data_IF_614704621778
#
_entry.id   IF_614704621778
#
_cell.length_a   1.000
_cell.length_b   1.000
_cell.length_c   1.000
_cell.angle_alpha   90.00
_cell.angle_beta   90.00
_cell.angle_gamma   90.00
#
_symmetry.space_group_name_H-M   'P 1'
#
loop_
_entity.id
_entity.type
_entity.pdbx_description
1 polymer ?
#
# COMPACT_ATOMS: atom_id res chain seq x y z
N UNK A 1 16.93 -8.26 -25.07
CA UNK A 1 15.47 -7.72 -24.51
C UNK A 1 15.38 -6.41 -22.88
N UNK A 2 14.68 -5.65 -23.02
CA UNK A 2 14.93 -4.35 -22.35
C UNK A 2 14.57 -4.70 -20.64
N UNK A 3 15.37 -4.44 -19.82
CA UNK A 3 15.24 -4.98 -18.05
C UNK A 3 14.60 -3.48 -18.04
N UNK A 4 13.34 -3.52 -17.57
CA UNK A 4 12.57 -1.64 -17.41
C UNK A 4 13.27 -2.01 -15.98
N UNK A 5 13.21 -2.78 -15.23
CA UNK A 5 13.28 -2.80 -13.59
C UNK A 5 14.61 -3.85 -13.36
N UNK A 6 15.84 -3.28 -13.36
CA UNK A 6 17.44 -3.98 -12.81
C UNK A 6 16.89 -4.60 -11.18
N UNK A 7 16.60 -3.46 -10.43
CA UNK A 7 16.25 -4.31 -8.52
C UNK A 7 15.35 -5.34 -8.89
N UNK A 8 14.17 -5.90 -9.87
CA UNK A 8 13.43 -7.07 -9.87
C UNK A 8 14.29 -8.28 -10.63
N UNK A 9 15.57 -8.38 -10.90
CA UNK A 9 15.95 -9.23 -11.20
C UNK A 9 15.61 -10.33 -11.83
N UNK A 10 15.91 -11.40 -12.03
CA UNK A 10 15.27 -12.38 -12.71
C UNK A 10 13.86 -13.01 -12.28
N UNK A 11 13.18 -12.65 -11.36
CA UNK A 11 11.83 -13.48 -10.57
C UNK A 11 10.81 -13.33 -11.76
N UNK A 12 9.33 -14.42 -11.72
CA UNK A 12 8.53 -14.63 -12.70
C UNK A 12 8.11 -13.29 -12.37
N UNK A 13 7.86 -13.15 -14.25
CA UNK A 13 6.77 -12.26 -14.83
C UNK A 13 5.69 -12.25 -14.48
N UNK A 14 5.11 -12.24 -13.42
CA UNK A 14 3.75 -13.22 -13.22
C UNK A 14 3.07 -11.65 -12.04
N UNK A 15 1.64 -11.78 -12.52
CA UNK A 15 1.12 -10.85 -11.65
C UNK A 15 1.17 -11.30 -10.13
N UNK A 16 1.28 -11.82 -9.17
CA UNK A 16 1.18 -12.00 -7.96
C UNK A 16 2.83 -11.71 -7.11
N UNK A 17 3.87 -12.75 -8.17
CA UNK A 17 5.54 -11.87 -7.90
C UNK A 17 6.05 -10.72 -8.27
N UNK A 18 5.25 -9.75 -9.04
CA UNK A 18 5.45 -8.50 -8.97
C UNK A 18 4.33 -7.22 -8.71
N UNK A 19 3.36 -7.88 -8.35
CA UNK A 19 2.81 -7.48 -7.46
C UNK A 19 3.25 -7.39 -5.94
N UNK A 20 4.17 -8.24 -5.41
CA UNK A 20 4.69 -8.29 -4.33
C UNK A 20 5.69 -7.73 -4.29
N UNK A 21 6.36 -7.63 -4.88
CA UNK A 21 8.28 -6.92 -5.06
C UNK A 21 7.86 -5.28 -4.92
N UNK A 22 6.45 -4.65 -5.84
CA UNK A 22 6.24 -3.36 -5.40
C UNK A 22 5.56 -3.10 -3.86
N UNK A 23 4.51 -3.61 -4.07
CA UNK A 23 4.26 -3.59 -2.70
C UNK A 23 5.84 -3.52 -1.36
N UNK A 24 6.65 -4.26 -1.03
CA UNK A 24 7.55 -4.48 -0.28
C UNK A 24 8.65 -3.29 -0.56
N UNK A 25 8.40 -3.23 -1.92
CA UNK A 25 9.28 -2.04 -2.67
C UNK A 25 9.22 -0.23 -1.80
N UNK A 26 7.59 -0.60 -1.91
CA UNK A 26 6.94 0.83 -1.35
C UNK A 26 6.72 1.26 -0.21
N UNK A 27 6.45 -0.26 0.31
CA UNK A 27 6.39 -0.46 2.05
C UNK A 27 8.21 -0.23 2.58
N UNK A 28 9.30 -0.91 2.02
CA UNK A 28 10.85 -0.20 2.14
C UNK A 28 11.25 1.24 2.20
N UNK A 29 10.78 1.53 1.17
CA UNK A 29 11.36 3.58 0.38
C UNK A 29 10.48 4.15 1.86
N UNK A 30 8.95 3.90 1.85
CA UNK A 30 8.08 4.42 2.87
C UNK A 30 9.10 4.41 4.69
N UNK A 31 9.29 3.13 5.05
CA UNK A 31 10.24 2.96 6.15
C UNK A 31 11.60 3.94 6.15
N UNK A 32 12.25 4.09 5.22
CA UNK A 32 13.41 4.50 5.09
C UNK A 32 13.36 6.52 5.17
N UNK A 33 12.35 6.67 4.42
CA UNK A 33 12.13 8.24 4.52
C UNK A 33 11.24 8.95 5.42
N UNK A 34 10.37 8.14 6.06
CA UNK A 34 9.35 8.39 6.96
C UNK A 34 9.81 8.69 8.32
N UNK A 35 9.56 10.00 8.64
CA UNK A 35 10.23 10.98 9.71
C UNK A 35 9.05 10.82 11.29
N UNK A 36 7.96 10.71 10.91
CA UNK A 36 6.97 10.84 11.76
C UNK A 36 5.95 9.72 12.27
N UNK A 37 6.85 8.56 11.73
CA UNK A 37 6.42 7.01 12.13
C UNK A 37 4.97 6.85 11.68
N UNK A 38 4.17 7.85 10.37
CA UNK A 38 3.18 7.59 10.25
C UNK A 38 2.61 6.28 9.48
N UNK A 39 1.27 5.81 10.06
CA UNK A 39 0.74 4.62 9.49
C UNK A 39 0.66 4.51 7.73
N UNK A 40 1.39 3.60 7.46
CA UNK A 40 1.02 3.40 5.61
C UNK A 40 0.19 2.43 5.08
N UNK A 41 -0.85 2.47 4.49
CA UNK A 41 -2.12 2.21 4.31
C UNK A 41 -1.80 1.65 2.49
N UNK A 42 -1.44 0.52 2.01
CA UNK A 42 -1.60 0.12 0.73
C UNK A 42 -2.48 -0.60 0.22
N UNK A 43 -3.16 -0.64 -0.78
CA UNK A 43 -4.12 -1.33 -1.35
C UNK A 43 -3.68 -1.84 -2.83
N UNK A 44 -4.02 -3.02 -3.63
CA UNK A 44 -3.88 -3.11 -5.11
C UNK A 44 -5.63 -2.62 -5.37
N UNK A 45 -5.73 -2.06 -6.21
CA UNK A 45 -6.41 -0.95 -6.75
C UNK A 45 -7.00 -1.42 -8.60
N UNK A 46 -8.31 -1.56 -9.19
CA UNK A 46 -8.35 -1.83 -10.59
C UNK A 46 -9.67 -0.10 -10.44
N UNK A 47 -9.77 0.14 -11.25
CA UNK A 47 -10.76 1.47 -11.58
C UNK A 47 -12.11 0.62 -12.11
N UNK A 48 -12.15 -0.39 -12.77
CA UNK A 48 -12.86 -1.31 -13.09
C UNK A 48 -13.27 -2.13 -12.11
N UNK A 49 -13.13 -2.45 -11.04
CA UNK A 49 -13.27 -3.52 -9.70
C UNK A 49 -13.92 -2.36 -8.96
N UNK A 50 -15.28 -1.84 -8.66
CA UNK A 50 -16.04 -0.84 -8.27
C UNK A 50 -16.49 -1.51 -6.90
N UNK A 51 -16.57 -2.91 -6.64
CA UNK A 51 -17.23 -3.33 -5.73
C UNK A 51 -15.71 -3.58 -4.40
N UNK A 52 -14.17 -3.94 -4.91
CA UNK A 52 -12.98 -3.95 -3.85
C UNK A 52 -12.87 -2.16 -3.91
N UNK A 53 -12.99 -1.83 -4.64
CA UNK A 53 -12.65 -0.21 -4.81
C UNK A 53 -13.15 0.55 -3.41
N UNK A 54 -14.80 0.17 -3.60
CA UNK A 54 -15.66 0.88 -2.08
C UNK A 54 -15.36 -0.16 -0.53
N UNK A 55 -15.25 -1.21 -0.65
CA UNK A 55 -14.78 -1.93 0.51
C UNK A 55 -13.68 -1.11 0.97
N UNK A 56 -12.44 -0.55 -0.18
CA UNK A 56 -11.09 0.07 0.25
C UNK A 56 -11.10 1.30 1.09
N UNK A 57 -12.57 1.65 0.14
CA UNK A 57 -12.84 3.40 0.61
C UNK A 57 -13.22 2.97 2.10
N UNK A 58 -14.20 2.32 2.28
CA UNK A 58 -14.36 1.55 4.24
C UNK A 58 -13.58 1.42 4.50
N UNK A 59 -12.86 0.71 4.44
CA UNK A 59 -11.33 0.41 5.14
C UNK A 59 -10.41 1.87 5.58
N UNK A 60 -10.38 2.37 4.40
CA UNK A 60 -9.34 3.73 4.61
C UNK A 60 -10.02 4.37 5.43
N UNK A 61 -11.89 5.07 5.42
CA UNK A 61 -12.93 5.58 6.60
C UNK A 61 -12.74 5.51 7.75
N UNK A 62 -12.64 3.68 8.10
CA UNK A 62 -12.84 3.60 9.56
C UNK A 62 -11.39 4.22 10.84
N UNK A 63 -10.09 3.50 9.25
CA UNK A 63 -8.90 4.17 9.78
C UNK A 63 -8.47 5.85 10.31
N UNK A 64 -8.88 6.43 9.45
CA UNK A 64 -9.39 7.85 9.36
C UNK A 64 -9.82 7.96 11.07
N UNK A 65 -11.07 7.66 10.98
CA UNK A 65 -11.85 7.95 12.37
C UNK A 65 -10.95 7.08 13.61
N UNK A 66 -10.34 6.15 13.80
CA UNK A 66 -9.74 5.59 14.65
C UNK A 66 -8.63 6.25 14.96
N UNK A 67 -7.81 7.13 13.78
CA UNK A 67 -6.81 8.06 14.19
C UNK A 67 -7.43 9.40 14.92
N UNK A 68 -8.21 9.38 14.57
CA UNK A 68 -9.25 11.02 15.17
C UNK A 68 -9.15 10.38 16.42
N UNK A 69 -10.12 9.57 16.75
CA UNK A 69 -10.09 9.12 18.24
C UNK A 69 -9.37 9.13 19.31
N UNK A 70 -7.93 8.32 18.65
CA UNK A 70 -6.50 8.18 19.67
C UNK A 70 -6.07 9.60 19.32
N UNK A 71 -6.38 10.56 18.69
CA UNK A 71 -5.73 12.07 18.45
C UNK A 71 -6.23 13.05 19.72
N UNK A 72 -8.02 12.23 19.60
CA UNK A 72 -8.88 13.23 20.27
C UNK A 72 -8.59 12.89 22.11
N UNK A 73 -7.99 11.65 22.49
CA UNK A 73 -7.88 11.37 24.02
C UNK A 73 -8.87 10.50 24.27
N UNK A 74 -9.81 9.60 23.31
CA UNK A 74 -10.89 9.32 23.67
C UNK A 74 -11.23 7.70 23.87
N UNK A 75 -10.38 7.74 24.46
CA UNK A 75 -9.31 6.03 24.76
C UNK A 75 -9.18 5.72 26.20
#
# INVERSE_FOLDING_TARGET
MTNSITSYGSRPNKYDDVASYFRAHFMQVHKKKDVSNRSLYLHFTSMLDIKATQNIIVNVGEAIIRQHIAQTGLT
#
